data_IF_791791888445
#
_entry.id   IF_791791888445
#
_cell.length_a   1.000
_cell.length_b   1.000
_cell.length_c   1.000
_cell.angle_alpha   90.00
_cell.angle_beta   90.00
_cell.angle_gamma   90.00
#
_symmetry.space_group_name_H-M   'P 1'
#
loop_
_entity.id
_entity.type
_entity.pdbx_description
1 polymer ?
#
# COMPACT_ATOMS: atom_id res chain seq x y z
N UNK A 1 -4.25 6.99 11.52
CA UNK A 1 -4.16 6.51 10.16
C UNK A 1 -2.62 5.87 10.16
N UNK A 2 -1.73 6.50 9.93
CA UNK A 2 -0.49 5.98 9.86
C UNK A 2 0.36 5.25 10.46
N UNK A 3 0.12 5.79 12.16
CA UNK A 3 0.29 4.94 13.03
C UNK A 3 -0.06 3.59 13.53
N UNK A 4 -0.82 3.21 12.80
CA UNK A 4 -1.56 1.60 12.60
C UNK A 4 -0.66 0.97 11.26
N UNK A 5 0.07 1.33 10.66
CA UNK A 5 0.82 1.39 9.32
C UNK A 5 1.97 1.36 9.99
N UNK A 6 2.70 2.27 10.44
CA UNK A 6 3.88 2.15 11.33
C UNK A 6 4.21 0.90 12.25
N UNK A 7 2.95 0.66 13.26
CA UNK A 7 3.37 -0.35 14.01
C UNK A 7 3.34 -1.62 13.77
N UNK A 8 2.38 -1.80 12.76
CA UNK A 8 1.77 -3.22 12.00
C UNK A 8 2.58 -3.35 10.51
N UNK A 9 3.35 -2.63 10.03
CA UNK A 9 3.97 -2.51 8.53
C UNK A 9 5.58 -2.27 8.99
N UNK A 10 5.62 -1.21 9.32
CA UNK A 10 7.03 -0.57 9.51
C UNK A 10 7.69 -1.75 10.60
N UNK A 11 7.35 -2.11 11.26
CA UNK A 11 8.07 -3.03 12.23
C UNK A 11 7.96 -4.74 11.75
N UNK A 12 7.12 -5.13 10.36
CA UNK A 12 7.20 -6.73 10.73
C UNK A 12 7.56 -6.48 9.24
N UNK A 13 9.19 -7.34 8.92
CA UNK A 13 9.84 -7.50 7.65
C UNK A 13 8.99 -8.19 6.69
N UNK A 14 8.16 -9.10 7.12
CA UNK A 14 7.54 -9.77 6.26
C UNK A 14 6.35 -9.49 5.08
N UNK A 15 5.88 -7.85 5.48
CA UNK A 15 5.28 -7.15 4.76
C UNK A 15 5.72 -5.72 4.20
N UNK A 16 5.52 -5.57 2.88
CA UNK A 16 6.10 -3.75 2.46
C UNK A 16 4.59 -3.65 1.90
N UNK A 17 4.74 -2.08 2.46
CA UNK A 17 3.24 -1.51 1.98
C UNK A 17 3.32 -0.76 0.82
N UNK A 18 2.81 -0.68 -0.33
CA UNK A 18 3.13 0.33 -1.29
C UNK A 18 2.13 0.96 -1.90
N UNK A 19 2.18 2.15 -1.60
CA UNK A 19 1.12 3.16 -1.41
C UNK A 19 0.78 3.52 -3.03
N UNK A 20 -0.59 3.60 -3.57
CA UNK A 20 -0.57 3.89 -4.60
C UNK A 20 -1.52 5.30 -4.65
N UNK A 21 -0.91 6.47 -5.28
CA UNK A 21 -1.47 7.85 -4.99
C UNK A 21 -2.16 7.96 -5.95
N UNK A 22 -3.56 8.45 -6.32
CA UNK A 22 -4.70 9.10 -7.24
C UNK A 22 -4.23 10.38 -7.38
N UNK A 23 -3.13 10.79 -7.16
CA UNK A 23 -2.68 12.23 -7.71
C UNK A 23 -1.88 11.96 -9.39
N UNK A 24 -2.36 12.38 -9.90
CA UNK A 24 -1.81 13.21 -11.80
C UNK A 24 -0.48 13.41 -11.45
N UNK A 25 -0.23 14.13 -10.32
CA UNK A 25 1.46 14.65 -10.26
C UNK A 25 2.55 13.90 -9.37
N UNK A 26 3.54 13.76 -9.76
CA UNK A 26 4.44 13.02 -8.81
C UNK A 26 4.76 13.99 -7.59
N UNK A 27 5.53 14.77 -7.71
CA UNK A 27 6.01 16.30 -7.03
C UNK A 27 4.82 16.45 -5.64
N UNK A 28 3.30 16.17 -6.18
CA UNK A 28 2.54 16.49 -5.03
C UNK A 28 2.18 14.95 -4.29
N UNK A 29 2.60 14.06 -5.21
CA UNK A 29 2.27 12.29 -3.87
C UNK A 29 3.53 12.68 -3.17
N UNK A 30 4.86 12.73 -3.92
CA UNK A 30 5.86 12.72 -2.92
C UNK A 30 5.71 13.99 -1.73
N UNK A 31 5.02 14.64 -2.26
CA UNK A 31 5.22 16.06 -0.86
C UNK A 31 4.07 15.62 0.15
N UNK A 32 3.04 15.16 -0.20
CA UNK A 32 2.30 14.64 0.93
C UNK A 32 2.91 13.78 1.75
N UNK A 33 3.62 12.29 0.78
CA UNK A 33 4.32 11.44 1.89
C UNK A 33 5.19 11.73 2.19
N UNK A 34 5.91 12.74 2.15
CA UNK A 34 7.29 13.35 2.92
C UNK A 34 6.16 14.12 4.08
N UNK A 35 5.24 14.89 3.70
CA UNK A 35 4.84 15.82 4.98
C UNK A 35 3.82 14.80 5.94
N UNK A 36 3.33 13.47 5.70
CA UNK A 36 2.72 12.88 6.32
C UNK A 36 3.53 11.89 7.32
N UNK A 37 4.98 10.90 6.80
CA UNK A 37 6.61 10.76 6.81
C UNK A 37 5.56 9.39 6.74
N UNK A 38 5.25 9.27 5.21
CA UNK A 38 5.22 7.97 4.28
C UNK A 38 5.98 7.65 4.09
N UNK A 39 6.67 6.74 4.74
CA UNK A 39 8.57 5.80 4.58
C UNK A 39 8.54 4.91 3.01
N UNK A 40 7.54 4.53 2.91
CA UNK A 40 6.85 3.39 2.00
C UNK A 40 6.87 3.95 0.54
N UNK A 41 7.40 2.99 -0.39
CA UNK A 41 7.22 3.39 -1.79
C UNK A 41 5.54 3.81 -2.28
N UNK A 42 5.65 5.10 -2.93
CA UNK A 42 4.38 5.80 -3.44
C UNK A 42 4.33 5.79 -4.95
N UNK A 43 3.78 4.95 -5.61
CA UNK A 43 3.00 5.03 -7.26
C UNK A 43 2.12 5.45 -7.73
N UNK A 44 2.31 6.34 -8.44
CA UNK A 44 0.87 7.34 -9.30
C UNK A 44 0.17 6.20 -9.38
N UNK A 45 -1.36 6.53 -9.96
CA UNK A 45 -2.31 5.29 -10.37
C UNK A 45 -2.31 5.88 -11.95
N UNK A 46 -1.35 6.91 -12.54
CA UNK A 46 -0.85 6.57 -13.92
C UNK A 46 0.04 5.79 -14.30
N UNK A 47 0.87 5.21 -13.25
CA UNK A 47 2.14 4.24 -13.57
C UNK A 47 1.10 2.94 -13.00
N UNK A 48 0.31 2.68 -12.68
CA UNK A 48 -0.12 1.13 -12.57
C UNK A 48 -0.01 0.31 -12.98
N UNK A 49 -0.05 0.77 -14.60
CA UNK A 49 0.44 -0.41 -15.55
C UNK A 49 1.88 -0.65 -15.88
N UNK A 50 2.85 0.23 -15.29
CA UNK A 50 4.19 0.31 -15.69
C UNK A 50 4.79 -0.47 -14.26
N UNK A 51 4.21 -0.09 -13.22
CA UNK A 51 4.41 -0.88 -12.31
C UNK A 51 4.11 -2.59 -11.76
N UNK A 52 3.11 -2.88 -13.20
CA UNK A 52 2.63 -4.16 -12.94
C UNK A 52 1.71 -4.52 -12.27
N UNK A 53 0.95 -3.36 -11.58
CA UNK A 53 -0.35 -3.19 -10.06
C UNK A 53 -1.69 -3.32 -10.67
N UNK A 54 -1.93 -2.83 -12.55
CA UNK A 54 -3.06 -3.14 -13.52
C UNK A 54 -3.81 -4.37 -12.74
N UNK A 55 -3.25 -5.63 -12.77
CA UNK A 55 -3.48 -6.82 -12.82
C UNK A 55 -4.81 -6.89 -11.55
N UNK A 56 -4.22 -6.04 -10.56
CA UNK A 56 -5.36 -5.92 -9.15
C UNK A 56 -6.15 -5.45 -9.31
N UNK A 57 -6.42 -4.29 -10.19
CA UNK A 57 -7.71 -3.74 -10.04
C UNK A 57 -8.31 -2.80 -8.70
N UNK A 58 -7.39 -2.28 -8.46
CA UNK A 58 -7.59 -1.52 -7.08
C UNK A 58 -7.81 -0.18 -7.29
N UNK A 59 -9.06 0.12 -7.11
CA UNK A 59 -9.57 1.60 -6.47
C UNK A 59 -8.63 2.19 -5.68
N UNK A 60 -8.82 4.07 -5.81
CA UNK A 60 -8.50 4.38 -5.11
C UNK A 60 -9.52 4.59 -3.96
N UNK A 61 -8.78 4.23 -2.57
CA UNK A 61 -9.15 4.27 -1.32
C UNK A 61 -9.82 2.48 -0.91
N UNK A 62 -9.39 1.75 -1.90
CA UNK A 62 -9.10 0.08 -1.61
C UNK A 62 -7.83 -0.33 -1.21
N UNK A 63 -7.77 -1.10 -0.22
CA UNK A 63 -6.53 -1.93 0.31
C UNK A 63 -6.41 -3.67 -0.36
N UNK A 64 -5.40 -3.74 -0.93
CA UNK A 64 -5.29 -5.40 -1.38
C UNK A 64 -4.43 -5.94 -0.80
N UNK A 65 -4.14 -6.96 0.15
CA UNK A 65 -3.46 -7.70 0.54
C UNK A 65 -2.89 -8.78 -0.48
N UNK A 66 -2.00 -8.63 -0.99
CA UNK A 66 -1.06 -9.40 -2.03
C UNK A 66 0.08 -10.47 -1.16
N UNK A 67 0.42 -11.80 -1.19
CA UNK A 67 1.18 -12.94 -1.47
C UNK A 67 2.28 -12.29 -2.22
N UNK A 68 3.73 -12.89 -1.85
CA UNK A 68 4.68 -12.51 -2.56
C UNK A 68 4.67 -13.51 -3.42
N UNK A 69 3.78 -14.42 -4.13
CA UNK A 69 3.35 -14.95 -5.14
C UNK A 69 2.44 -14.27 -6.47
N UNK A 70 2.48 -12.37 -5.84
CA UNK A 70 1.48 -11.87 -6.42
C UNK A 70 -0.30 -12.25 -6.37
N UNK A 71 -0.18 -13.36 -5.43
CA UNK A 71 -1.65 -13.39 -5.86
C UNK A 71 -2.80 -12.62 -3.95
N UNK A 72 -3.88 -11.87 -4.60
CA UNK A 72 -4.72 -11.04 -4.14
C UNK A 72 -5.04 -12.45 -2.73
N UNK A 73 -4.59 -12.16 -1.47
CA UNK A 73 -4.92 -12.68 -0.45
C UNK A 73 -6.37 -12.30 0.44
N UNK A 74 -6.83 -10.68 0.48
CA UNK A 74 -7.79 -10.54 0.97
C UNK A 74 -7.82 -8.75 0.30
N UNK A 75 -9.19 -8.20 -0.38
CA UNK A 75 -9.26 -7.08 -0.52
C UNK A 75 -10.32 -6.08 0.36
N UNK A 76 -10.23 -6.98 1.79
CA UNK A 76 -10.65 -6.14 2.65
C UNK A 76 -9.79 -5.36 3.37
N UNK A 77 -9.52 -4.01 4.32
CA UNK A 77 -8.59 -2.91 4.82
C UNK A 77 -8.68 -3.91 6.02
N UNK A 78 -9.86 -4.43 6.90
CA UNK A 78 -9.84 -5.05 7.59
C UNK A 78 -8.99 -6.65 8.41
N UNK A 79 -9.58 -7.14 7.09
CA UNK A 79 -9.29 -8.48 6.90
C UNK A 79 -7.59 -8.61 6.92
N UNK A 80 -7.51 -7.54 5.73
CA UNK A 80 -5.97 -7.54 5.60
C UNK A 80 -4.55 -7.40 7.06
N UNK A 81 -5.16 -6.48 7.59
CA UNK A 81 -4.79 -5.74 9.05
C UNK A 81 -4.66 -7.28 9.91
N UNK A 82 -5.55 -7.63 10.13
CA UNK A 82 -5.92 -8.73 10.82
C UNK A 82 -5.02 -9.46 10.44
N UNK A 83 -4.88 -10.33 9.23
CA UNK A 83 -3.84 -11.40 8.60
C UNK A 83 -1.98 -11.10 8.96
N UNK A 84 -1.87 -9.38 8.63
CA UNK A 84 -0.62 -9.05 8.71
C UNK A 84 -0.39 -8.96 10.28
N UNK A 85 -1.79 -8.59 11.56
CA UNK A 85 -1.51 -8.90 12.83
C UNK A 85 -1.28 -10.04 13.57
N UNK A 86 -2.00 -11.10 12.99
CA UNK A 86 -2.19 -12.37 13.14
C UNK A 86 -0.53 -13.11 13.16
N UNK A 87 0.75 -13.09 12.40
CA UNK A 87 1.49 -13.58 12.27
C UNK A 87 2.41 -12.94 12.86
N UNK A 88 2.28 -11.65 13.84
CA UNK A 88 2.86 -11.09 14.55
C UNK A 88 3.08 -11.89 16.12
#
# INVERSE_FOLDING_TARGET
MLEKYQRQIATNPEVALVHVSCDEVEADALTWARQEGFTWPTILFSDLERAGLAQYDAWPGEVRLVDSAGSVLTKDEGEAFATISLKN
#
